data_IF_867158005216
#
_entry.id   IF_867158005216
#
_cell.length_a   1.000
_cell.length_b   1.000
_cell.length_c   1.000
_cell.angle_alpha   90.00
_cell.angle_beta   90.00
_cell.angle_gamma   90.00
#
_symmetry.space_group_name_H-M   'P 1'
#
loop_
_entity.id
_entity.type
_entity.pdbx_description
1 polymer ?
#
# COMPACT_ATOMS: atom_id res chain seq x y z
N UNK A 1 1.65 -16.49 5.14
CA UNK A 1 1.04 -16.87 3.88
C UNK A 1 -0.19 -17.78 4.22
N UNK A 2 -0.31 -18.84 5.54
CA UNK A 2 -1.79 -19.54 5.40
C UNK A 2 -3.29 -18.54 5.98
N UNK A 3 -2.83 -17.54 6.02
CA UNK A 3 -4.11 -16.32 6.39
C UNK A 3 -4.88 -16.06 5.08
N UNK A 4 -3.55 -15.41 4.23
CA UNK A 4 -4.02 -15.29 2.72
C UNK A 4 -4.99 -16.52 1.94
N UNK A 5 -4.02 -17.48 2.21
CA UNK A 5 -5.45 -18.56 1.79
C UNK A 5 -6.84 -19.37 2.70
N UNK A 6 -6.60 -18.60 3.78
CA UNK A 6 -8.12 -18.70 4.61
C UNK A 6 -8.86 -17.56 4.49
N UNK A 7 -8.65 -16.45 4.18
CA UNK A 7 -9.26 -15.31 3.54
C UNK A 7 -10.06 -15.82 2.14
N UNK A 8 -9.16 -16.28 0.93
CA UNK A 8 -9.88 -16.78 -0.82
C UNK A 8 -10.26 -17.99 -0.73
N UNK A 9 -10.07 -18.89 0.76
CA UNK A 9 -10.94 -20.01 0.80
C UNK A 9 -12.41 -19.65 1.17
N UNK A 10 -12.16 -18.87 1.91
CA UNK A 10 -13.91 -18.07 2.64
C UNK A 10 -14.82 -17.03 1.70
N UNK A 11 -14.36 -16.61 0.37
CA UNK A 11 -14.58 -16.48 -0.40
C UNK A 11 -14.11 -15.20 -1.27
N UNK A 12 -12.97 -14.97 -0.53
CA UNK A 12 -12.54 -13.28 -0.88
C UNK A 12 -11.41 -13.40 -2.02
N UNK A 13 -11.89 -12.29 -2.87
CA UNK A 13 -11.53 -12.31 -4.31
C UNK A 13 -9.64 -11.78 -4.52
N UNK A 14 -9.64 -11.27 -3.54
CA UNK A 14 -8.72 -10.22 -3.00
C UNK A 14 -8.14 -10.15 -1.96
N UNK A 15 -6.26 -10.20 -1.40
CA UNK A 15 -6.40 -9.56 0.11
C UNK A 15 -5.72 -8.20 -0.24
N UNK A 16 -5.61 -7.32 0.69
CA UNK A 16 -5.07 -6.28 0.98
C UNK A 16 -3.95 -6.65 1.78
N UNK A 17 -2.57 -5.86 1.54
CA UNK A 17 -1.26 -6.15 2.81
C UNK A 17 -1.23 -4.93 3.24
N UNK A 18 -0.88 -4.30 4.22
CA UNK A 18 -0.36 -3.23 4.32
C UNK A 18 1.19 -3.34 5.70
N UNK A 19 0.81 -3.14 6.76
CA UNK A 19 1.53 -3.43 8.04
C UNK A 19 2.64 -4.48 7.47
N UNK A 20 2.04 -6.35 7.20
CA UNK A 20 2.93 -6.99 6.94
C UNK A 20 3.70 -7.03 5.90
N UNK A 21 3.36 -6.29 4.70
CA UNK A 21 4.04 -6.03 3.70
C UNK A 21 5.30 -4.94 4.00
N UNK A 22 5.32 -3.88 4.86
CA UNK A 22 6.25 -3.14 5.48
C UNK A 22 7.68 -3.79 6.53
N UNK A 23 6.67 -4.35 7.42
CA UNK A 23 7.66 -5.30 7.90
C UNK A 23 8.68 -6.38 7.45
N UNK A 24 7.96 -7.08 6.11
CA UNK A 24 8.34 -7.69 5.88
C UNK A 24 8.26 -8.03 4.50
N UNK A 25 8.73 -6.72 3.29
CA UNK A 25 8.75 -6.85 1.88
C UNK A 25 8.75 -7.81 0.99
N UNK A 26 9.31 -8.84 1.71
CA UNK A 26 9.37 -10.35 0.89
C UNK A 26 7.93 -11.13 0.96
N UNK A 27 7.45 -10.94 2.06
CA UNK A 27 5.40 -11.65 1.91
C UNK A 27 5.14 -11.29 0.80
N UNK A 28 4.74 -10.04 0.22
CA UNK A 28 4.16 -9.98 -1.06
C UNK A 28 4.74 -10.41 -2.12
N UNK A 29 6.02 -10.88 -2.46
CA UNK A 29 6.65 -12.16 -3.44
C UNK A 29 5.71 -12.81 -3.16
N UNK A 30 6.13 -13.56 -2.20
CA UNK A 30 5.42 -14.65 -1.68
C UNK A 30 4.08 -15.38 -1.85
N UNK A 31 3.13 -13.63 -1.67
CA UNK A 31 1.92 -14.16 -1.47
C UNK A 31 1.42 -14.37 -3.57
N UNK A 32 2.00 -13.38 -3.98
CA UNK A 32 1.73 -13.09 -5.63
C UNK A 32 2.75 -14.40 -5.98
N UNK A 33 3.61 -14.89 -5.77
CA UNK A 33 4.08 -16.29 -6.00
C UNK A 33 3.26 -17.59 -6.04
N UNK A 34 2.87 -17.19 -4.96
CA UNK A 34 1.64 -18.59 -4.63
C UNK A 34 0.10 -18.47 -5.07
N UNK A 35 -0.08 -17.34 -5.01
CA UNK A 35 -1.87 -17.36 -4.86
C UNK A 35 -2.30 -16.25 -6.48
N UNK A 36 -1.34 -15.72 -7.15
CA UNK A 36 -1.31 -14.92 -8.29
C UNK A 36 -1.05 -13.28 -7.49
N UNK A 37 -0.45 -12.37 -8.99
CA UNK A 37 -0.67 -11.28 -8.54
C UNK A 37 -2.11 -10.70 -8.44
N UNK A 38 -2.87 -10.93 -9.21
CA UNK A 38 -4.39 -10.22 -9.49
C UNK A 38 -4.83 -10.15 -7.79
N UNK A 39 -5.01 -11.03 -7.07
CA UNK A 39 -5.41 -11.30 -5.66
C UNK A 39 -4.79 -10.38 -4.86
N UNK A 40 -3.48 -10.21 -5.05
CA UNK A 40 -2.39 -9.84 -4.03
C UNK A 40 -2.62 -7.80 -4.26
N UNK A 41 -3.36 -7.29 -3.24
CA UNK A 41 -3.26 -5.67 -3.40
C UNK A 41 -2.18 -5.17 -2.01
N UNK A 42 -1.62 -4.15 -2.06
CA UNK A 42 -0.53 -3.67 -1.35
C UNK A 42 -1.42 -2.32 -1.14
N UNK A 43 -1.81 -2.42 0.05
CA UNK A 43 -2.48 -0.98 0.83
C UNK A 43 -1.57 -0.35 1.57
N UNK A 44 -1.44 1.20 1.03
CA UNK A 44 -0.42 2.33 1.21
C UNK A 44 -1.40 3.51 1.72
N UNK A 45 -1.20 4.06 2.76
CA UNK A 45 -1.45 4.94 3.68
C UNK A 45 -0.37 5.71 3.72
N UNK A 46 -0.39 7.20 2.66
CA UNK A 46 0.50 8.19 2.50
C UNK A 46 0.07 9.24 3.31
N UNK A 47 0.87 9.88 3.67
CA UNK A 47 0.82 11.16 4.59
C UNK A 47 1.83 12.28 3.80
N UNK A 48 1.28 13.70 3.23
CA UNK A 48 2.61 14.46 2.70
C UNK A 48 3.25 14.89 4.12
N UNK A 49 4.61 14.85 3.69
CA UNK A 49 5.49 15.37 4.31
C UNK A 49 5.72 17.23 4.30
N UNK A 50 5.70 17.67 5.07
CA UNK A 50 5.23 19.21 5.42
C UNK A 50 6.71 19.59 4.71
N UNK A 51 6.98 20.94 4.32
CA UNK A 51 8.17 21.81 3.64
C UNK A 51 8.55 20.98 2.75
N UNK A 52 8.45 20.07 2.17
CA UNK A 52 9.21 18.94 1.70
C UNK A 52 8.77 19.76 -0.41
N UNK A 53 10.04 19.96 -0.70
CA UNK A 53 10.50 20.59 -2.28
C UNK A 53 11.25 19.46 -2.95
N UNK A 54 10.90 18.49 -3.75
CA UNK A 54 9.64 18.56 -4.43
C UNK A 54 8.42 17.59 -3.55
N UNK A 55 7.47 17.65 -3.60
CA UNK A 55 6.14 17.26 -3.16
C UNK A 55 6.82 15.55 -2.55
N UNK A 56 6.51 15.19 -1.02
CA UNK A 56 6.91 14.10 -0.79
C UNK A 56 6.06 13.20 0.13
N UNK A 57 5.60 12.20 0.03
CA UNK A 57 4.62 11.30 1.18
C UNK A 57 5.36 10.37 1.76
N UNK A 58 4.82 10.11 2.87
CA UNK A 58 5.77 8.95 3.68
C UNK A 58 4.50 7.87 3.97
N UNK A 59 5.15 6.43 3.94
CA UNK A 59 3.96 5.55 4.55
C UNK A 59 4.06 5.74 5.46
N UNK A 60 2.64 4.99 6.52
CA UNK A 60 2.28 5.08 7.61
C UNK A 60 1.58 3.13 7.81
N UNK A 61 1.82 2.76 8.84
CA UNK A 61 1.68 1.62 8.81
C UNK A 61 0.42 1.75 10.59
N UNK A 62 -0.38 0.26 10.96
CA UNK A 62 -1.13 0.34 12.16
C UNK A 62 -2.28 1.44 12.24
N UNK A 63 -2.74 1.56 11.12
CA UNK A 63 -3.72 2.57 10.87
C UNK A 63 -3.63 4.09 10.69
N UNK A 64 -2.82 4.24 10.22
CA UNK A 64 -1.94 5.75 10.08
C UNK A 64 -1.09 6.11 11.60
N UNK A 65 -0.98 5.48 12.14
CA UNK A 65 -0.42 5.85 13.76
C UNK A 65 0.81 5.78 13.64
N UNK A 66 1.67 5.04 13.04
CA UNK A 66 2.78 5.00 13.07
C UNK A 66 4.14 5.50 11.42
N UNK A 67 4.52 6.16 11.53
CA UNK A 67 5.66 7.04 10.52
C UNK A 67 6.37 5.82 10.01
N UNK A 68 6.76 5.28 8.98
CA UNK A 68 8.03 4.57 9.04
C UNK A 68 9.14 4.96 8.07
N UNK A 69 9.72 6.03 7.63
CA UNK A 69 10.32 6.64 7.25
C UNK A 69 10.73 6.25 5.34
N UNK A 70 9.46 6.01 5.39
CA UNK A 70 9.69 5.25 3.81
C UNK A 70 9.03 6.25 2.68
N UNK A 71 9.69 6.24 1.80
CA UNK A 71 9.10 7.22 0.76
C UNK A 71 7.72 6.35 -0.10
N UNK A 72 6.54 7.03 -0.26
CA UNK A 72 5.55 6.41 -0.27
C UNK A 72 5.59 6.32 -1.93
N UNK A 73 6.23 6.39 -3.07
CA UNK A 73 6.45 6.60 -4.34
C UNK A 73 7.07 5.18 -4.62
N UNK A 74 8.79 5.71 -3.35
CA UNK A 74 9.42 4.56 -3.79
C UNK A 74 8.94 2.67 -3.39
N UNK A 75 8.07 3.12 -2.43
CA UNK A 75 7.51 1.83 -1.72
C UNK A 75 6.26 1.36 -3.04
N UNK A 76 5.63 2.22 -3.46
CA UNK A 76 5.02 1.73 -4.80
C UNK A 76 5.62 0.72 -5.62
N UNK A 77 6.84 1.36 -5.93
CA UNK A 77 7.37 0.74 -7.49
C UNK A 77 7.89 -0.40 -6.41
N UNK A 78 8.63 -0.64 -5.76
CA UNK A 78 9.33 -1.90 -4.91
C UNK A 78 7.71 -2.48 -5.09
N UNK A 79 6.45 -2.35 -4.31
CA UNK A 79 5.53 -3.58 -4.19
C UNK A 79 5.04 -3.86 -5.68
N UNK A 80 4.98 -3.39 -6.51
CA UNK A 80 4.79 -3.84 -7.72
C UNK A 80 5.53 -4.48 -8.53
N UNK A 81 7.42 -4.61 -7.97
CA UNK A 81 7.66 -5.35 -8.66
C UNK A 81 7.97 -6.40 -7.41
N UNK A 82 7.57 -6.46 -6.88
CA UNK A 82 7.35 -7.89 -5.54
C UNK A 82 6.08 -8.75 -5.71
N UNK A 83 5.24 -8.20 -7.46
CA UNK A 83 4.39 -9.14 -7.65
C UNK A 83 2.73 -8.58 -7.08
N UNK A 84 2.87 -7.06 -6.40
CA UNK A 84 1.52 -6.45 -6.05
C UNK A 84 1.20 -6.38 -7.27
N UNK A 85 -0.24 -6.79 -7.35
CA UNK A 85 -1.37 -6.63 -9.13
C UNK A 85 -2.03 -5.10 -8.82
N UNK A 86 -2.41 -4.66 -7.71
CA UNK A 86 -2.87 -3.47 -7.85
C UNK A 86 -2.58 -2.81 -6.48
N UNK A 87 -2.27 -1.24 -6.37
CA UNK A 87 -2.25 -0.46 -5.15
C UNK A 87 -3.37 0.16 -5.26
N UNK A 88 -3.91 -0.39 -3.82
CA UNK A 88 -4.95 0.42 -2.56
C UNK A 88 -4.63 1.88 -2.32
N UNK A 89 -4.51 2.81 -2.87
CA UNK A 89 -3.70 3.93 -2.34
C UNK A 89 -5.00 4.99 -1.55
N UNK A 90 -4.36 5.47 -0.35
CA UNK A 90 -5.20 6.43 0.44
C UNK A 90 -4.06 7.45 0.96
N UNK A 91 -4.63 8.64 1.15
CA UNK A 91 -4.19 10.17 1.04
C UNK A 91 -4.86 10.49 2.16
N UNK A 92 -3.98 10.32 3.23
CA UNK A 92 -3.80 10.80 4.72
C UNK A 92 -4.29 11.87 5.00
N UNK A 93 -4.19 12.56 4.52
CA UNK A 93 -4.77 14.28 4.12
C UNK A 93 -5.88 14.55 3.45
N UNK A 94 -6.55 13.43 3.17
CA UNK A 94 -7.46 13.54 2.76
C UNK A 94 -8.68 12.45 3.04
N UNK A 95 -8.29 12.24 4.10
CA UNK A 95 -9.20 10.66 4.10
C UNK A 95 -10.22 11.43 5.04
N UNK A 96 -11.47 11.09 5.30
CA UNK A 96 -12.49 11.37 5.84
C UNK A 96 -13.30 13.33 5.36
N UNK A 97 -12.32 14.12 4.87
CA UNK A 97 -12.56 15.35 4.74
C UNK A 97 -13.60 15.34 3.70
N UNK A 98 -14.12 14.63 2.57
CA UNK A 98 -15.14 15.01 1.78
C UNK A 98 -14.37 16.05 0.72
N UNK A 99 -13.26 16.19 0.88
CA UNK A 99 -12.56 17.57 -0.27
C UNK A 99 -12.24 16.71 -1.67
N UNK A 100 -12.48 15.87 -2.23
CA UNK A 100 -11.91 14.89 -3.00
C UNK A 100 -11.06 14.36 -2.28
N UNK A 101 -9.98 13.22 -4.04
CA UNK A 101 -9.30 12.93 -4.06
C UNK A 101 -7.75 13.70 -3.91
N UNK A 102 -6.83 12.94 -3.51
CA UNK A 102 -4.98 13.69 -3.82
C UNK A 102 -4.80 13.71 -4.89
N UNK A 103 -5.14 14.13 -6.11
CA UNK A 103 -4.69 14.04 -7.21
C UNK A 103 -3.20 14.05 -7.38
N UNK A 104 -2.49 15.19 -6.50
CA UNK A 104 -0.92 15.31 -6.36
C UNK A 104 -0.21 13.83 -6.16
N UNK A 105 -1.03 13.83 -5.09
CA UNK A 105 -0.51 11.67 -4.51
C UNK A 105 -0.65 10.65 -5.43
N UNK A 106 -1.84 10.88 -6.30
CA UNK A 106 -2.47 9.71 -7.48
C UNK A 106 -1.55 9.31 -8.28
N UNK A 107 -1.55 10.97 -8.95
CA UNK A 107 -0.50 10.96 -9.95
C UNK A 107 0.94 11.02 -10.33
N UNK A 108 1.47 10.67 -8.85
CA UNK A 108 2.40 10.58 -8.06
C UNK A 108 3.15 8.86 -8.53
N UNK A 109 1.98 8.17 -8.62
CA UNK A 109 1.93 6.82 -7.97
C UNK A 109 1.47 6.05 -9.55
N UNK A 110 0.38 6.53 -10.01
CA UNK A 110 -0.68 5.82 -10.91
C UNK A 110 -0.71 6.56 -12.20
#
# INVERSE_FOLDING_TARGET
VDDIRNLLNAGADKVSINTAAVQRPDFVREAAERFGSQCTVVAIDARRVPGSEPARWEVYTHGGRHATGIDAIEWAIRMEQYGSGEILLTSMDKDGTKDGYDLGLTRAIV
#
